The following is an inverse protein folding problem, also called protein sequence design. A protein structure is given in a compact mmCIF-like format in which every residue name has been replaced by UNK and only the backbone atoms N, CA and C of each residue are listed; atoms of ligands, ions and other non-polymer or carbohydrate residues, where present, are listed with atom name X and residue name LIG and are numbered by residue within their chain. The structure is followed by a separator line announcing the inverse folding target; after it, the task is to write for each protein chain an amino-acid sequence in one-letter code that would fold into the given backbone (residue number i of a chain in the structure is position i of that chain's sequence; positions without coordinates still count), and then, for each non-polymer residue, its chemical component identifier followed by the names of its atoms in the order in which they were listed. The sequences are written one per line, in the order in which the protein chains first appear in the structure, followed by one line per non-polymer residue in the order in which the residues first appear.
data_IF_293552904154
#
_entry.id   IF_293552904154
#
_cell.length_a   1.000
_cell.length_b   1.000
_cell.length_c   1.000
_cell.angle_alpha   90.00
_cell.angle_beta   90.00
_cell.angle_gamma   90.00
#
_symmetry.space_group_name_H-M   'P 1'
#
loop_
_entity.id
_entity.type
_entity.pdbx_description
1 polymer ?
#
# COMPACT_ATOMS: atom_id res chain seq x y z
N UNK A 1 -2.01 15.13 13.83
CA UNK A 1 -1.26 13.88 13.82
C UNK A 1 -0.58 14.24 12.54
N UNK A 2 0.75 12.97 12.55
CA UNK A 2 1.11 12.36 11.04
C UNK A 2 0.41 11.24 10.97
N UNK A 3 -0.03 10.75 9.69
CA UNK A 3 0.37 9.06 9.24
C UNK A 3 1.47 8.84 8.26
N UNK A 4 2.12 8.18 8.34
CA UNK A 4 2.96 7.73 7.38
C UNK A 4 2.41 6.43 6.54
N UNK A 5 2.10 7.08 5.66
CA UNK A 5 1.90 5.35 4.60
C UNK A 5 3.10 5.01 3.81
N UNK A 6 3.53 3.92 4.01
CA UNK A 6 4.55 2.94 3.31
C UNK A 6 4.34 1.94 2.35
N UNK A 7 4.37 1.90 1.56
CA UNK A 7 4.54 0.43 0.38
C UNK A 7 5.76 -0.52 0.91
N UNK A 8 5.37 -1.69 1.22
CA UNK A 8 6.50 -2.82 1.73
C UNK A 8 6.94 -2.62 0.56
N UNK A 9 8.18 -3.59 1.25
CA UNK A 9 9.37 -3.81 0.34
C UNK A 9 9.61 -4.21 -0.87
N UNK A 10 10.30 -4.74 -2.18
CA UNK A 10 10.29 -5.27 -2.97
C UNK A 10 9.98 -6.77 -2.96
N UNK A 11 9.13 -7.48 -3.46
CA UNK A 11 8.92 -8.48 -3.89
C UNK A 11 9.25 -9.35 -5.51
N UNK A 12 9.07 -10.53 -5.28
CA UNK A 12 9.17 -10.73 -6.49
C UNK A 12 8.21 -10.93 -7.34
N UNK A 13 7.01 -10.75 -6.89
CA UNK A 13 5.90 -9.82 -7.67
C UNK A 13 5.96 -8.78 -8.06
N UNK A 14 6.49 -7.80 -7.48
CA UNK A 14 6.75 -6.49 -8.15
C UNK A 14 8.14 -6.29 -9.12
N UNK A 15 9.11 -7.62 -9.22
CA UNK A 15 10.37 -7.43 -9.72
C UNK A 15 10.16 -7.92 -11.32
N UNK A 16 9.20 -8.51 -11.15
CA UNK A 16 8.48 -9.36 -12.87
C UNK A 16 7.20 -8.72 -13.13
N UNK A 17 6.68 -7.71 -12.42
CA UNK A 17 5.56 -7.18 -12.85
C UNK A 17 4.21 -7.64 -12.97
N UNK A 18 3.89 -8.79 -11.97
CA UNK A 18 2.78 -9.67 -11.99
C UNK A 18 1.63 -8.69 -11.13
N UNK A 19 0.63 -8.78 -11.40
CA UNK A 19 -0.38 -8.45 -10.92
C UNK A 19 -0.66 -9.39 -9.39
N UNK A 20 -0.58 -9.02 -8.16
CA UNK A 20 -0.84 -9.63 -6.77
C UNK A 20 -1.02 -8.71 -5.72
N UNK A 21 -1.92 -9.45 -5.62
CA UNK A 21 -2.81 -8.02 -4.15
C UNK A 21 -3.09 -9.69 -3.01
N UNK A 22 -4.38 -10.41 -3.14
CA UNK A 22 -4.61 -12.01 -2.20
C UNK A 22 -3.27 -12.26 -1.93
N UNK A 23 -2.25 -12.83 -3.02
CA UNK A 23 -1.13 -13.77 -2.74
C UNK A 23 -0.04 -13.19 -1.77
N UNK A 24 0.24 -14.12 -0.82
CA UNK A 24 0.77 -13.43 0.66
C UNK A 24 2.25 -13.74 0.12
N UNK A 25 2.95 -13.31 -0.54
CA UNK A 25 4.28 -13.89 -0.95
C UNK A 25 5.16 -13.01 -0.12
N UNK A 26 6.50 -13.08 -0.37
CA UNK A 26 7.81 -12.63 0.70
C UNK A 26 7.90 -11.45 0.29
N UNK A 27 8.55 -10.56 0.85
CA UNK A 27 9.65 -9.35 0.40
C UNK A 27 10.94 -10.02 0.11
N UNK A 28 12.10 -9.06 -0.88
CA UNK A 28 13.34 -9.93 -1.21
C UNK A 28 14.03 -9.86 0.15
N UNK A 29 14.53 -10.55 0.57
CA UNK A 29 16.24 -10.62 1.53
C UNK A 29 16.65 -9.05 1.09
N UNK A 30 16.71 -8.91 0.18
CA UNK A 30 18.22 -7.37 -0.49
C UNK A 30 17.42 -6.54 -0.46
N UNK A 31 16.29 -6.35 -0.60
CA UNK A 31 15.23 -4.81 -0.61
C UNK A 31 14.81 -4.62 1.01
N UNK A 32 14.45 -6.27 1.87
CA UNK A 32 14.51 -5.61 3.40
C UNK A 32 15.41 -5.78 4.22
N UNK A 33 16.76 -5.77 3.56
CA UNK A 33 18.58 -5.46 4.36
C UNK A 33 18.44 -4.02 3.87
N UNK A 34 18.64 -3.43 2.11
CA UNK A 34 18.47 -2.00 1.93
C UNK A 34 17.53 -1.32 2.62
N UNK A 35 16.64 -1.33 2.85
CA UNK A 35 15.48 -0.86 4.29
C UNK A 35 15.96 -0.83 5.79
N UNK A 36 16.16 -1.90 6.22
CA UNK A 36 16.98 -1.36 7.01
C UNK A 36 18.49 -0.90 7.23
N UNK A 37 19.28 -0.83 6.37
CA UNK A 37 20.08 0.38 6.41
C UNK A 37 19.82 1.87 6.16
N UNK A 38 18.50 1.80 5.61
CA UNK A 38 17.96 3.05 5.62
C UNK A 38 17.41 3.84 6.67
N UNK A 39 16.65 3.03 7.59
CA UNK A 39 15.91 3.14 8.53
C UNK A 39 16.16 4.41 9.31
N UNK A 40 16.72 5.08 9.50
CA UNK A 40 16.84 6.21 9.94
C UNK A 40 16.23 7.46 8.77
N UNK A 41 16.19 6.99 7.82
CA UNK A 41 15.66 7.75 6.48
C UNK A 41 14.10 7.68 7.54
N UNK A 42 13.22 7.23 8.02
CA UNK A 42 11.87 7.09 8.10
C UNK A 42 11.41 7.16 9.12
N UNK A 43 9.94 8.29 8.97
CA UNK A 43 9.72 8.70 10.41
C UNK A 43 8.98 7.54 11.17
N UNK A 44 9.53 7.73 12.75
CA UNK A 44 9.02 7.02 14.00
C UNK A 44 7.50 7.61 14.24
N UNK A 45 6.82 6.68 15.15
CA UNK A 45 5.31 7.07 15.78
C UNK A 45 5.06 6.33 17.42
N UNK A 46 4.56 6.66 17.67
CA UNK A 46 3.51 6.02 18.72
C UNK A 46 2.86 4.52 18.26
N UNK A 47 2.45 4.80 16.85
CA UNK A 47 1.42 3.47 16.56
C UNK A 47 2.14 3.31 15.32
N UNK A 48 2.21 1.51 15.50
CA UNK A 48 2.56 0.88 14.52
C UNK A 48 1.66 0.35 13.91
N UNK A 49 1.22 -0.40 12.21
CA UNK A 49 0.01 -0.74 11.25
C UNK A 49 0.60 -1.52 10.55
N UNK A 50 -0.09 -2.56 10.30
CA UNK A 50 0.27 -3.59 8.39
C UNK A 50 -1.16 -3.62 8.35
N UNK A 51 -0.93 -4.00 6.90
CA UNK A 51 -2.36 -4.71 6.64
C UNK A 51 -2.18 -6.42 7.10
N UNK A 52 -0.81 -6.77 8.32
CA UNK A 52 -1.64 -8.50 8.40
C UNK A 52 -0.36 -9.14 6.77
N UNK A 53 -0.22 -8.32 6.21
CA UNK A 53 0.18 -9.91 4.78
C UNK A 53 2.00 -9.54 5.22
N UNK A 54 2.63 -11.21 4.44
CA UNK A 54 3.90 -11.15 5.05
C UNK A 54 4.77 -10.49 4.85
N UNK A 55 4.91 -9.90 3.82
CA UNK A 55 5.48 -8.59 3.14
C UNK A 55 5.86 -7.57 3.73
N UNK A 56 3.84 -7.01 4.47
CA UNK A 56 4.30 -5.86 5.25
C UNK A 56 4.69 -5.93 6.63
N UNK A 57 4.61 -6.95 7.23
CA UNK A 57 5.48 -7.47 8.29
C UNK A 57 6.63 -7.33 8.33
N UNK A 58 6.97 -8.10 7.61
CA UNK A 58 8.55 -8.15 6.73
C UNK A 58 9.38 -6.47 7.25
N UNK A 59 8.64 -5.84 6.18
CA UNK A 59 9.34 -4.27 5.98
C UNK A 59 8.85 -3.53 7.19
N UNK A 60 7.90 -3.64 8.04
CA UNK A 60 7.85 -3.10 9.21
C UNK A 60 8.89 -3.55 9.95
N UNK A 61 9.37 -4.61 10.16
CA UNK A 61 10.29 -5.28 10.89
C UNK A 61 11.54 -5.09 10.45
N UNK A 62 11.75 -4.44 9.22
CA UNK A 62 13.50 -4.38 8.76
C UNK A 62 13.67 -2.89 9.19
N UNK A 63 12.31 -1.92 8.90
CA UNK A 63 12.74 -0.47 9.35
C UNK A 63 12.70 -0.08 10.73
N UNK A 64 11.68 -0.48 11.59
CA UNK A 64 11.55 -0.66 12.91
C UNK A 64 11.48 -1.25 13.85
N UNK A 65 12.08 -2.57 13.45
CA UNK A 65 12.73 -3.71 14.67
C UNK A 65 11.09 -4.27 15.14
N UNK A 66 10.98 -4.60 16.27
CA UNK A 66 10.37 -5.09 17.12
C UNK A 66 9.81 -4.58 17.98
N UNK A 67 8.78 -3.62 17.03
CA UNK A 67 7.68 -2.45 17.73
C UNK A 67 6.35 -3.39 17.84
N UNK A 68 5.91 -3.23 18.83
CA UNK A 68 4.27 -3.53 19.06
C UNK A 68 3.30 -2.45 18.07
N UNK A 69 2.39 -3.28 17.23
CA UNK A 69 1.63 -3.12 16.10
C UNK A 69 0.43 -3.96 15.73
N UNK A 70 -0.34 -3.34 15.00
CA UNK A 70 -1.69 -3.91 14.99
C UNK A 70 -2.05 -4.30 13.03
N UNK A 71 -2.41 -5.20 13.28
CA UNK A 71 -3.08 -5.63 11.93
C UNK A 71 -4.41 -4.56 11.42
N UNK A 72 -4.53 -4.44 10.09
CA UNK A 72 -5.37 -3.92 9.74
C UNK A 72 -5.92 -4.50 8.31
N UNK A 73 -6.08 -5.79 8.26
CA UNK A 73 -6.77 -6.78 7.04
C UNK A 73 -7.43 -5.74 6.27
N UNK A 74 -8.47 -4.58 6.38
CA UNK A 74 -8.74 -4.00 5.51
C UNK A 74 -7.83 -3.23 5.00
N UNK A 75 -6.98 -3.10 4.96
CA UNK A 75 -5.60 -2.52 4.32
C UNK A 75 -4.75 -3.12 3.39
N UNK A 76 -5.60 -4.36 3.26
CA UNK A 76 -4.78 -5.26 2.24
C UNK A 76 -4.61 -4.57 0.79
N UNK A 77 -3.50 -5.33 -0.13
CA UNK A 77 -4.04 -4.80 -1.52
C UNK A 77 -5.16 -5.83 -2.35
N UNK A 78 -5.26 -4.95 -3.18
CA UNK A 78 -6.21 -5.34 -4.18
C UNK A 78 -6.63 -6.76 -4.15
N UNK A 79 -7.42 -7.81 -4.22
CA UNK A 79 -7.59 -9.05 -4.69
C UNK A 79 -7.72 -9.05 -6.49
N UNK A 80 -6.93 -9.64 -6.98
CA UNK A 80 -6.69 -9.73 -8.58
C UNK A 80 -7.62 -11.27 -9.17
N UNK A 81 -7.66 -11.76 -8.65
CA UNK A 81 -8.96 -12.70 -8.40
C UNK A 81 -8.01 -13.96 -9.36
N UNK A 82 -9.12 -14.06 -10.67
CA UNK A 82 -8.27 -14.90 -11.37
C UNK A 82 -7.10 -14.49 -12.11
N UNK A 83 -6.81 -12.88 -12.09
CA UNK A 83 -5.25 -12.33 -12.36
C UNK A 83 -4.07 -12.44 -11.90
N UNK A 84 -4.49 -13.12 -10.72
CA UNK A 84 -3.23 -13.41 -9.23
C UNK A 84 -2.10 -14.00 -10.18
N UNK A 85 -1.00 -13.44 -9.60
CA UNK A 85 0.07 -13.80 -9.79
C UNK A 85 0.65 -14.11 -11.60
N UNK A 86 -0.24 -13.39 -12.01
CA UNK A 86 0.14 -13.25 -14.00
C UNK A 86 0.39 -11.83 -14.09
N UNK A 87 1.45 -11.98 -15.13
CA UNK A 87 2.03 -10.86 -15.98
C UNK A 87 1.43 -10.19 -16.86
N UNK A 88 1.02 -9.01 -17.01
CA UNK A 88 0.59 -8.14 -18.59
C UNK A 88 0.72 -9.32 -20.00
N UNK A 89 1.38 -9.89 -20.09
CA UNK A 89 1.98 -10.64 -21.46
C UNK A 89 1.38 -11.50 -21.48
N UNK A 90 1.36 -12.59 -20.17
CA UNK A 90 0.06 -13.58 -19.93
C UNK A 90 -1.68 -13.09 -20.00
N UNK A 91 -1.86 -12.08 -19.62
CA UNK A 91 -3.79 -11.36 -19.41
C UNK A 91 -4.00 -10.87 -20.98
N UNK A 92 -3.01 -10.14 -21.34
CA UNK A 92 -3.12 -8.93 -22.37
C UNK A 92 -4.27 -9.91 -23.38
N UNK A 93 -4.39 -10.63 -24.21
CA UNK A 93 -5.31 -10.82 -24.96
C UNK A 93 -6.38 -11.90 -24.51
N UNK A 94 -6.79 -12.13 -23.40
CA UNK A 94 -8.02 -12.80 -22.62
C UNK A 94 -8.89 -11.70 -22.23
N UNK A 95 -10.02 -12.22 -23.18
CA UNK A 95 -11.33 -11.24 -23.10
C UNK A 95 -11.38 -10.92 -22.16
N UNK A 96 -11.36 -11.81 -20.49
CA UNK A 96 -11.28 -11.16 -19.60
C UNK A 96 -10.62 -10.02 -19.15
N UNK A 97 -9.06 -10.19 -19.57
CA UNK A 97 -8.14 -8.93 -18.97
C UNK A 97 -8.77 -7.45 -19.89
N UNK A 98 -9.02 -7.82 -20.99
CA UNK A 98 -9.77 -7.12 -21.43
C UNK A 98 -10.76 -6.27 -21.55
N UNK A 99 -11.65 -6.64 -21.18
CA UNK A 99 -12.66 -6.30 -20.73
C UNK A 99 -12.52 -5.34 -19.23
N UNK A 100 -11.47 -6.12 -18.40
CA UNK A 100 -11.59 -5.71 -17.27
C UNK A 100 -10.72 -3.91 -17.61
N UNK A 101 -9.64 -4.08 -18.24
CA UNK A 101 -8.89 -2.88 -18.60
C UNK A 101 -10.03 -1.79 -19.23
N UNK A 102 -10.63 -2.23 -19.76
CA UNK A 102 -11.54 -1.36 -20.54
C UNK A 102 -12.08 0.24 -19.24
N UNK A 103 -12.40 0.06 -18.23
CA UNK A 103 -12.65 0.59 -17.20
C UNK A 103 -11.91 0.03 -15.66
N UNK A 104 -10.99 -0.15 -15.72
CA UNK A 104 -10.48 -0.53 -14.43
C UNK A 104 -10.73 0.25 -12.95
N UNK A 105 -11.39 1.27 -13.04
CA UNK A 105 -11.81 1.96 -11.99
C UNK A 105 -13.20 1.65 -11.35
N UNK A 106 -14.08 0.53 -12.33
CA UNK A 106 -15.10 0.40 -11.82
C UNK A 106 -15.37 -1.15 -12.04
N UNK A 107 -14.85 -1.87 -12.97
CA UNK A 107 -14.60 -3.39 -13.32
C UNK A 107 -14.20 -4.13 -12.00
N UNK A 108 -14.65 -5.21 -11.70
CA UNK A 108 -14.02 -6.14 -10.72
C UNK A 108 -12.92 -6.69 -11.01
N UNK A 109 -11.94 -7.20 -10.91
CA UNK A 109 -11.20 -8.50 -11.58
C UNK A 109 -12.27 -9.70 -11.32
N UNK A 110 -12.05 -10.84 -12.19
CA UNK A 110 -13.06 -11.84 -12.27
C UNK A 110 -12.27 -12.57 -10.86
N UNK A 111 -13.63 -12.91 -10.19
CA UNK A 111 -13.60 -13.73 -8.40
C UNK A 111 -12.73 -12.89 -7.86
N UNK A 112 -11.95 -11.48 -8.30
CA UNK A 112 -11.91 -10.59 -7.21
C UNK A 112 -12.26 -9.84 -6.91
N UNK A 113 -11.26 -8.09 -6.64
CA UNK A 113 -12.24 -6.84 -6.02
C UNK A 113 -12.16 -5.84 -7.22
N UNK A 114 -12.93 -4.95 -7.31
CA UNK A 114 -13.07 -3.38 -8.05
C UNK A 114 -12.30 -2.73 -7.16
N UNK A 115 -11.46 -1.21 -7.77
CA UNK A 115 -10.96 -0.92 -6.88
C UNK A 115 -11.79 0.32 -5.99
N UNK A 116 -13.38 0.77 -6.27
CA UNK A 116 -13.79 1.21 -5.37
C UNK A 116 -14.41 0.53 -3.99
N UNK A 117 -14.40 -0.86 -4.43
CA UNK A 117 -14.70 -1.91 -3.01
C UNK A 117 -13.32 -1.69 -2.15
N UNK A 118 -12.40 -1.93 -2.82
CA UNK A 118 -10.71 -1.14 -2.29
C UNK A 118 -10.75 -0.50 -1.37
N UNK A 119 -11.22 0.84 -1.97
CA UNK A 119 -11.20 2.23 -1.40
C UNK A 119 -12.29 2.18 -0.20
N UNK A 120 -13.18 1.69 -0.28
CA UNK A 120 -14.30 1.87 0.90
C UNK A 120 -13.47 0.99 2.06
N UNK A 121 -13.20 -0.50 1.85
CA UNK A 121 -12.47 -1.06 2.98
C UNK A 121 -11.28 -0.41 3.57
N UNK A 122 -10.37 0.33 2.71
CA UNK A 122 -9.23 0.95 3.23
C UNK A 122 -9.82 2.22 4.16
N UNK A 123 -10.30 2.79 3.62
CA UNK A 123 -11.08 4.21 4.22
C UNK A 123 -11.42 4.11 6.10
N UNK A 124 -12.38 2.76 5.44
CA UNK A 124 -13.00 2.35 7.21
C UNK A 124 -12.03 1.74 7.56
N UNK A 125 -10.82 1.13 7.58
CA UNK A 125 -10.13 0.89 8.43
C UNK A 125 -8.97 1.81 8.87
N UNK A 126 -8.87 2.75 8.03
CA UNK A 126 -7.85 3.83 8.31
C UNK A 126 -8.60 5.14 8.98
N UNK A 127 -9.77 5.03 9.14
CA UNK A 127 -10.40 6.40 9.84
C UNK A 127 -10.16 6.43 10.93
N UNK A 128 -10.37 5.19 12.12
CA UNK A 128 -10.25 5.27 13.33
C UNK A 128 -8.72 5.73 13.77
N UNK A 129 -7.52 5.58 12.95
CA UNK A 129 -6.49 5.62 13.68
C UNK A 129 -6.41 7.47 13.05
N UNK A 130 -6.67 7.99 11.81
CA UNK A 130 -6.30 9.39 11.61
C UNK A 130 -7.35 10.16 12.39
N UNK A 131 -8.14 9.58 12.96
CA UNK A 131 -9.37 10.39 14.21
C UNK A 131 -8.44 10.10 15.78
N UNK A 132 -7.02 9.24 15.46
CA UNK A 132 -7.03 9.51 16.91
C UNK A 132 -5.59 10.87 16.68
N UNK A 133 -5.07 10.96 17.94
CA UNK A 133 -4.30 12.17 18.10
C UNK A 133 -2.66 12.07 18.23
N UNK A 134 -2.74 10.61 18.42
CA UNK A 134 -1.00 10.11 18.05
C UNK A 134 -0.29 9.79 16.67
N UNK A 135 0.88 10.34 16.40
CA UNK A 135 1.59 9.83 15.21
C UNK A 135 1.31 8.12 14.94
N UNK A 136 1.45 7.97 13.29
CA UNK A 136 1.33 6.77 12.93
C UNK A 136 2.08 6.28 11.85
N UNK A 137 2.50 5.12 11.70
CA UNK A 137 2.85 4.72 10.21
C UNK A 137 2.22 3.17 9.94
N UNK A 138 1.93 2.93 8.78
CA UNK A 138 1.25 2.18 8.01
C UNK A 138 2.13 2.03 6.73
N UNK A 139 2.57 0.55 7.29
CA UNK A 139 3.38 -0.36 6.55
C UNK A 139 2.18 -1.60 5.28
N UNK A 140 1.97 -0.81 4.30
CA UNK A 140 0.58 -0.76 3.22
C UNK A 140 1.14 -1.57 1.65
N UNK A 141 0.39 -0.97 1.00
CA UNK A 141 0.64 -1.50 -0.47
C UNK A 141 0.36 0.21 -1.38
N UNK A 142 1.33 -0.02 -2.72
CA UNK A 142 1.13 0.48 -3.82
C UNK A 142 -0.42 1.15 -3.93
N UNK A 143 -0.84 0.30 -4.42
CA UNK A 143 -2.73 0.74 -4.47
C UNK A 143 -3.61 0.93 -4.05
N UNK A 144 -3.20 0.62 -2.56
CA UNK A 144 -4.04 1.05 -1.19
C UNK A 144 -3.44 2.60 -1.24
N UNK A 145 -2.12 2.54 -0.77
CA UNK A 145 -1.37 4.49 -0.84
C UNK A 145 -2.02 4.99 -1.99
N UNK A 146 -2.36 4.51 -3.50
CA UNK A 146 -3.10 5.50 -4.42
C UNK A 146 -3.71 6.08 -3.78
N UNK A 147 -4.90 4.95 -3.71
CA UNK A 147 -6.19 5.13 -3.46
C UNK A 147 -7.11 6.15 -2.36
N UNK A 148 -6.24 6.09 -1.42
CA UNK A 148 -6.50 6.86 -0.39
C UNK A 148 -6.22 7.89 -0.30
N UNK A 149 -4.57 8.47 -1.35
CA UNK A 149 -4.50 9.90 -1.53
C UNK A 149 -5.16 9.74 -2.50
N UNK A 150 -5.38 9.86 -3.46
CA UNK A 150 -6.81 10.55 -4.18
C UNK A 150 -7.82 10.51 -3.86
N UNK A 151 -8.30 9.82 -2.75
CA UNK A 151 -9.65 9.73 -2.20
C UNK A 151 -9.28 11.41 -1.08
N UNK A 152 -8.19 11.56 -0.94
CA UNK A 152 -8.15 12.79 0.22
C UNK A 152 -7.41 13.93 -0.67
N UNK A 153 -6.53 14.03 -1.14
CA UNK A 153 -6.25 15.44 -2.03
C UNK A 153 -6.57 15.39 -3.93
N UNK A 154 -7.52 14.50 -4.03
CA UNK A 154 -7.87 14.57 -5.63
C UNK A 154 -6.57 14.13 -6.67
N UNK A 155 -6.77 14.63 -7.77
CA UNK A 155 -5.60 13.80 -8.66
C UNK A 155 -6.01 12.49 -9.40
N UNK A 156 -5.00 12.33 -10.33
CA UNK A 156 -4.98 10.83 -10.94
C UNK A 156 -4.25 9.80 -9.57
N UNK A 157 -5.04 8.71 -10.10
CA UNK A 157 -3.82 7.45 -8.91
C UNK A 157 -2.17 7.08 -9.38
N UNK A 158 -1.89 7.65 -10.49
CA UNK A 158 -0.69 7.72 -11.26
C UNK A 158 0.19 8.81 -10.36
N UNK A 159 -0.34 9.79 -10.04
CA UNK A 159 0.46 10.92 -9.10
C UNK A 159 0.75 10.44 -7.87
N UNK A 160 0.14 9.23 -7.30
CA UNK A 160 0.97 9.00 -5.83
C UNK A 160 1.29 7.57 -6.05
N UNK A 161 1.59 7.06 -7.35
CA UNK A 161 2.53 5.95 -7.35
C UNK A 161 3.69 6.01 -6.23
N UNK A 162 4.21 5.12 -5.95
CA UNK A 162 5.16 4.84 -5.23
C UNK A 162 6.46 3.37 -5.24
N UNK A 163 7.15 3.84 -5.51
CA UNK A 163 8.26 2.33 -5.08
C UNK A 163 8.13 1.55 -4.13
N UNK A 164 8.72 0.21 -4.11
CA UNK A 164 8.79 0.00 -2.49
C UNK A 164 9.66 0.38 -2.05
N UNK A 165 9.34 0.96 -0.37
CA UNK A 165 9.88 1.18 0.67
C UNK A 165 9.74 3.02 0.39
N UNK A 166 9.09 3.49 -0.41
CA UNK A 166 8.67 4.75 -0.30
C UNK A 166 6.97 5.09 -0.12
N UNK A 167 6.54 6.10 0.10
CA UNK A 167 5.05 6.76 0.74
C UNK A 167 5.10 7.99 0.87
N UNK A 168 4.42 8.16 1.72
CA UNK A 168 3.52 9.77 2.04
C UNK A 168 3.58 9.74 3.49
N UNK A 169 4.08 11.11 3.81
CA UNK A 169 3.63 11.40 5.33
C UNK A 169 2.40 12.17 5.04
N UNK A 170 1.43 12.63 5.60
CA UNK A 170 0.26 13.09 5.78
C UNK A 170 -0.13 14.12 6.86
N UNK A 171 -0.32 14.88 6.94
CA UNK A 171 -0.78 15.72 8.09
C UNK A 171 -2.40 16.02 8.18
N UNK A 172 -2.59 15.21 9.20
CA UNK A 172 -4.49 15.80 9.71
C UNK A 172 -4.37 16.62 10.60
N UNK A 173 -5.33 17.09 10.54
CA UNK A 173 -5.87 17.92 11.95
C UNK A 173 -7.55 18.15 11.64
N UNK A 174 -7.66 17.53 13.07
CA UNK A 174 -8.84 17.23 13.38
C UNK A 174 -9.93 16.04 12.34
N UNK A 175 -9.42 15.14 11.98
CA UNK A 175 -9.24 14.10 11.46
C UNK A 175 -9.04 14.22 9.74
N UNK A 176 -9.25 15.68 9.28
CA UNK A 176 -9.11 15.90 8.03
C UNK A 176 -7.33 15.90 7.46
N UNK A 177 -7.23 15.65 5.94
CA UNK A 177 -5.63 15.72 5.67
C UNK A 177 -5.87 16.89 5.22
N UNK A 178 -4.88 17.48 5.61
CA UNK A 178 -4.31 18.88 5.50
C UNK A 178 -2.87 19.46 4.19
N UNK A 179 -2.04 18.44 4.19
CA UNK A 179 -0.95 17.94 3.60
C UNK A 179 -0.27 17.09 3.71
N UNK A 180 0.58 16.37 2.39
CA UNK A 180 1.88 15.89 2.42
C UNK A 180 2.77 16.00 2.15
N UNK A 181 4.07 15.07 2.57
CA UNK A 181 5.08 14.99 1.35
C UNK A 181 5.43 13.47 1.50
N UNK A 182 6.32 13.31 0.28
CA UNK A 182 7.11 12.07 0.04
C UNK A 182 8.16 11.35 0.99
N UNK A 183 8.22 10.26 1.27
CA UNK A 183 8.70 9.60 2.08
C UNK A 183 9.92 8.41 1.69
N UNK A 184 11.22 8.17 1.74
CA UNK A 184 11.87 9.26 2.37
C UNK A 184 11.85 10.43 1.09
N UNK A 185 12.39 11.47 2.07
CA UNK A 185 12.76 12.84 1.34
C UNK A 185 13.69 12.59 0.41
N UNK A 186 13.43 13.03 -0.65
CA UNK A 186 14.32 12.54 -1.97
C UNK A 186 15.30 13.66 -1.46
N UNK A 187 16.48 13.01 -1.81
CA UNK A 187 18.54 13.42 -1.71
C UNK A 187 18.66 14.56 -2.56
#
# INVERSE_FOLDING_TARGET
MKLTLLRHAQTEGSLRNLYYGAADIPALPESLSELHRRAGDYPTAQRYYTSGMLRTEQTLAAIYGSVPHTRLPGLREMDFGDFEMKSYEELKDTPAYQAWITDVEHNPCPHGESAPQVLRRSLAAITPVVQGTEDAVCVIHGGVTAGLMMAWFGSGRYDYSVSPGQGFQVTFREGQPVSYTRIPAAE
#
